data_IF_773735420279
#
_entry.id   IF_773735420279
#
_cell.length_a   1.000
_cell.length_b   1.000
_cell.length_c   1.000
_cell.angle_alpha   90.00
_cell.angle_beta   90.00
_cell.angle_gamma   90.00
#
_symmetry.space_group_name_H-M   'P 1'
#
loop_
_entity.id
_entity.type
_entity.pdbx_description
1 polymer ?
#
# COMPACT_ATOMS: atom_id res chain seq x y z
N UNK A 1 -23.93 -2.42 4.07
CA UNK A 1 -22.47 -3.17 4.92
C UNK A 1 -21.54 -2.77 4.32
N UNK A 2 -21.50 -1.41 3.49
CA UNK A 2 -19.71 -1.42 3.02
C UNK A 2 -19.54 -0.13 4.35
N UNK A 3 -20.12 0.66 4.78
CA UNK A 3 -20.09 1.77 5.82
C UNK A 3 -19.19 1.34 6.87
N UNK A 4 -19.45 0.34 7.39
CA UNK A 4 -18.46 -0.76 8.62
C UNK A 4 -17.24 -1.42 8.06
N UNK A 5 -17.50 -1.85 6.28
CA UNK A 5 -16.12 -2.85 6.11
C UNK A 5 -14.90 -1.65 5.52
N UNK A 6 -15.67 -0.58 5.13
CA UNK A 6 -14.64 0.52 4.80
C UNK A 6 -13.74 1.18 5.50
N UNK A 7 -14.00 1.01 6.69
CA UNK A 7 -13.47 2.30 7.74
C UNK A 7 -12.05 0.99 8.20
N UNK A 8 -12.62 -0.47 8.31
CA UNK A 8 -11.67 -1.53 8.64
C UNK A 8 -10.56 -1.52 7.86
N UNK A 9 -10.92 -1.68 6.55
CA UNK A 9 -10.25 -1.86 5.39
C UNK A 9 -9.19 -0.51 5.06
N UNK A 10 -10.06 0.56 5.18
CA UNK A 10 -8.87 1.66 5.23
C UNK A 10 -7.85 1.90 6.20
N UNK A 11 -8.50 2.12 7.28
CA UNK A 11 -7.61 2.10 8.33
C UNK A 11 -7.40 1.03 9.57
N UNK A 12 -8.14 0.35 10.02
CA UNK A 12 -7.97 -0.69 10.79
C UNK A 12 -6.80 -2.07 10.22
N UNK A 13 -6.85 -2.22 9.37
CA UNK A 13 -6.54 -3.24 9.04
C UNK A 13 -4.62 -2.50 8.19
N UNK A 14 -4.20 -1.46 7.74
CA UNK A 14 -3.15 -0.96 7.60
C UNK A 14 -2.46 -0.53 8.97
N UNK A 15 -3.33 0.00 9.86
CA UNK A 15 -2.96 0.63 11.60
C UNK A 15 -2.24 -0.77 12.12
N UNK A 16 -3.05 -2.12 11.67
CA UNK A 16 -2.87 -3.26 12.76
C UNK A 16 -1.26 -3.55 11.89
N UNK A 17 -0.95 -3.59 10.83
CA UNK A 17 -0.12 -3.87 9.98
C UNK A 17 1.52 -3.28 10.47
N UNK A 18 1.38 -1.63 10.26
CA UNK A 18 2.26 -0.77 10.48
C UNK A 18 2.85 -0.74 12.45
N UNK A 19 1.69 -1.42 13.21
CA UNK A 19 2.13 -1.41 14.19
C UNK A 19 2.95 -2.92 14.41
N UNK A 20 2.36 -3.67 13.60
CA UNK A 20 3.26 -4.98 13.77
C UNK A 20 4.67 -4.92 13.08
N UNK A 21 4.97 -3.77 12.01
CA UNK A 21 6.20 -3.63 11.35
C UNK A 21 7.07 -3.22 12.26
N UNK A 22 6.32 -1.66 13.11
CA UNK A 22 7.33 -1.30 14.61
C UNK A 22 7.83 -2.10 15.71
N UNK A 23 6.96 -3.07 15.67
CA UNK A 23 7.02 -4.08 16.77
C UNK A 23 8.24 -4.87 16.05
N UNK A 24 8.11 -5.35 15.17
CA UNK A 24 9.38 -6.42 14.19
C UNK A 24 10.62 -5.57 14.46
N UNK A 25 10.36 -4.27 14.08
CA UNK A 25 11.53 -3.22 13.86
C UNK A 25 12.39 -3.00 15.65
N UNK A 26 11.68 -3.19 16.28
CA UNK A 26 11.52 -2.67 17.96
C UNK A 26 12.32 -3.92 18.15
N UNK A 27 11.88 -5.25 18.31
CA UNK A 27 12.43 -6.49 18.39
C UNK A 27 13.47 -6.39 17.92
N UNK A 28 14.05 -6.31 16.48
CA UNK A 28 15.71 -6.37 15.62
C UNK A 28 16.82 -5.52 16.40
N UNK A 29 15.82 -4.16 16.60
CA UNK A 29 17.35 -3.29 17.34
C UNK A 29 17.50 -3.97 18.86
N UNK A 30 16.55 -4.45 18.93
CA UNK A 30 17.38 -5.09 20.60
C UNK A 30 18.00 -6.09 20.80
N UNK A 31 18.11 -6.69 19.55
CA UNK A 31 19.11 -7.81 19.43
C UNK A 31 20.52 -7.83 20.20
N UNK A 32 21.46 -8.17 20.79
CA UNK A 32 22.60 -7.89 20.63
C UNK A 32 23.51 -7.48 19.55
N UNK A 33 24.16 -6.16 19.72
CA UNK A 33 25.36 -5.84 18.72
C UNK A 33 26.40 -7.36 18.85
N UNK A 34 26.90 -7.92 17.55
CA UNK A 34 28.24 -8.11 17.46
C UNK A 34 29.61 -7.46 17.56
N UNK A 35 29.97 -7.07 18.11
CA UNK A 35 31.74 -6.26 19.14
C UNK A 35 31.85 -5.46 17.88
N UNK A 36 31.62 -3.89 18.07
CA UNK A 36 31.86 -2.93 17.28
C UNK A 36 31.81 -1.72 17.94
N UNK A 37 32.01 -0.11 17.27
CA UNK A 37 32.22 0.96 17.93
C UNK A 37 30.54 1.44 18.12
N UNK A 38 29.72 1.36 19.43
CA UNK A 38 28.32 1.91 19.58
C UNK A 38 28.42 3.32 19.49
N UNK A 39 28.98 4.03 19.43
CA UNK A 39 28.81 5.60 19.85
C UNK A 39 28.23 6.60 19.17
N UNK A 40 29.06 7.13 17.74
CA UNK A 40 28.79 7.53 16.50
C UNK A 40 27.26 7.25 15.59
N UNK A 41 26.89 5.59 16.25
CA UNK A 41 25.71 5.34 15.48
C UNK A 41 24.55 5.80 15.75
N UNK A 42 24.55 6.05 17.17
CA UNK A 42 23.82 6.19 18.01
C UNK A 42 22.53 7.32 17.82
N UNK A 43 23.42 8.67 17.56
CA UNK A 43 23.09 9.77 17.45
C UNK A 43 21.84 10.03 16.37
N UNK A 44 21.92 9.89 15.25
CA UNK A 44 20.97 9.98 14.28
C UNK A 44 20.11 8.56 14.36
N UNK A 45 20.00 7.67 15.22
CA UNK A 45 19.06 6.46 14.85
C UNK A 45 17.80 6.28 15.27
N UNK A 46 17.64 7.21 15.78
CA UNK A 46 16.03 7.97 16.31
C UNK A 46 15.17 8.39 15.45
N UNK A 47 15.98 9.52 14.66
CA UNK A 47 15.48 10.16 13.60
C UNK A 47 15.31 9.56 12.48
N UNK A 48 16.21 8.48 12.05
CA UNK A 48 16.19 7.40 10.83
C UNK A 48 14.62 6.52 11.15
N UNK A 49 14.33 6.26 12.51
CA UNK A 49 13.45 5.22 12.42
C UNK A 49 11.87 6.06 12.53
N UNK A 50 12.13 7.57 12.94
CA UNK A 50 11.30 8.40 12.72
C UNK A 50 10.79 8.38 11.48
N UNK A 51 12.14 8.86 10.62
CA UNK A 51 11.49 8.71 8.91
C UNK A 51 10.58 7.82 8.45
N UNK A 52 11.46 5.75 9.19
CA UNK A 52 10.65 5.04 8.77
C UNK A 52 9.44 5.14 8.93
N UNK A 53 8.96 5.19 10.26
CA UNK A 53 7.76 5.34 10.82
C UNK A 53 6.41 5.80 10.17
N UNK A 54 7.32 7.02 9.76
CA UNK A 54 6.16 8.36 8.99
C UNK A 54 5.65 7.51 7.55
N UNK A 55 6.79 7.44 7.08
CA UNK A 55 6.49 6.83 5.41
C UNK A 55 6.05 5.28 5.33
N UNK A 56 6.09 4.56 6.63
CA UNK A 56 5.52 3.56 6.64
C UNK A 56 3.80 3.63 7.13
N UNK A 57 3.57 4.97 8.18
CA UNK A 57 2.75 5.22 8.34
C UNK A 57 1.80 5.81 6.96
N UNK A 58 2.34 6.39 6.20
CA UNK A 58 1.72 6.88 4.74
C UNK A 58 0.36 6.54 4.95
N UNK A 59 -0.20 4.99 4.14
CA UNK A 59 -1.22 4.86 3.96
C UNK A 59 -2.61 4.96 4.79
N UNK A 60 -1.76 5.30 6.31
CA UNK A 60 -3.31 4.94 7.13
C UNK A 60 -3.79 6.51 7.41
N UNK A 61 -3.54 7.58 7.07
CA UNK A 61 -3.24 8.64 6.48
C UNK A 61 -4.16 9.09 5.57
N UNK A 62 -3.99 8.31 4.47
CA UNK A 62 -4.48 8.36 2.93
C UNK A 62 -5.77 7.48 2.73
N UNK A 63 -5.72 6.53 3.91
CA UNK A 63 -7.03 5.94 4.51
C UNK A 63 -7.99 6.44 4.75
N UNK A 64 -7.53 7.02 6.08
CA UNK A 64 -8.50 8.08 6.86
C UNK A 64 -9.44 9.17 5.73
N UNK A 65 -8.31 9.65 4.78
CA UNK A 65 -8.36 10.68 3.39
C UNK A 65 -9.36 9.85 2.89
N UNK A 66 -9.18 8.78 1.96
CA UNK A 66 -9.93 8.23 1.28
C UNK A 66 -11.72 7.70 1.97
N UNK A 67 -11.85 6.87 3.35
CA UNK A 67 -12.80 6.88 4.16
C UNK A 67 -14.08 8.65 4.04
N UNK A 68 -13.02 9.10 4.56
CA UNK A 68 -13.72 10.84 4.48
C UNK A 68 -14.51 11.25 3.66
N UNK A 69 -13.96 10.81 2.33
CA UNK A 69 -14.01 11.29 0.90
C UNK A 69 -15.38 10.43 0.46
N UNK A 70 -15.19 9.10 0.89
CA UNK A 70 -16.14 7.58 0.48
C UNK A 70 -17.60 7.76 1.40
N UNK A 71 -17.44 8.30 2.06
CA UNK A 71 -18.21 8.68 3.78
C UNK A 71 -19.49 8.91 3.17
N UNK A 72 -19.57 10.18 2.50
CA UNK A 72 -21.52 10.04 2.02
C UNK A 72 -21.59 9.36 1.19
N UNK A 73 -20.65 8.68 0.10
CA UNK A 73 -21.80 7.68 -1.02
C UNK A 73 -22.21 6.78 0.09
N UNK A 74 -21.28 5.90 0.77
CA UNK A 74 -21.31 4.86 1.97
C UNK A 74 -22.62 4.71 2.68
N UNK A 75 -23.13 6.34 3.10
CA UNK A 75 -23.99 6.60 4.30
C UNK A 75 -25.56 6.46 2.99
N UNK A 76 -25.15 6.65 1.61
CA UNK A 76 -26.50 6.73 0.33
C UNK A 76 -26.59 5.35 0.20
N UNK A 77 -25.57 4.59 0.42
CA UNK A 77 -25.70 3.50 -0.52
C UNK A 77 -26.26 2.58 0.89
N UNK A 78 -25.71 2.70 1.96
CA UNK A 78 -26.34 1.87 2.82
C UNK A 78 -27.70 2.37 3.31
N UNK A 79 -28.09 3.64 3.27
CA UNK A 79 -29.58 4.35 3.26
C UNK A 79 -30.37 3.43 2.02
N UNK A 80 -29.98 3.54 0.81
CA UNK A 80 -30.59 3.08 -0.20
C UNK A 80 -31.70 1.65 -0.44
N UNK A 81 -31.80 0.90 0.88
CA UNK A 81 -32.16 -0.75 1.08
C UNK A 81 -32.24 -1.71 0.02
N UNK A 82 -32.27 -2.70 0.03
CA UNK A 82 -32.31 -3.68 -0.91
C UNK A 82 -33.32 -4.16 -2.30
N UNK A 83 -33.69 -2.75 -2.40
CA UNK A 83 -34.24 -2.84 -3.47
C UNK A 83 -34.04 -2.20 -5.03
N UNK A 84 -32.78 -1.22 -4.72
CA UNK A 84 -32.44 -0.53 -6.11
C UNK A 84 -31.40 -1.24 -6.99
N UNK A 85 -31.68 -0.76 -8.04
CA UNK A 85 -30.85 -1.50 -9.09
C UNK A 85 -29.19 -1.12 -9.45
N UNK A 86 -28.99 -0.44 -8.43
CA UNK A 86 -27.58 0.24 -8.69
C UNK A 86 -26.42 -0.26 -7.34
N UNK A 87 -26.41 -1.49 -8.42
CA UNK A 87 -24.96 -2.40 -7.66
C UNK A 87 -23.54 -1.90 -7.68
N UNK A 88 -23.31 -0.64 -6.18
CA UNK A 88 -22.17 -0.35 -6.83
C UNK A 88 -21.36 -0.44 -5.19
N UNK A 89 -21.85 -0.90 -4.36
CA UNK A 89 -21.67 -1.53 -2.86
C UNK A 89 -20.09 -2.61 -3.03
N UNK A 90 -20.43 -3.34 -4.41
CA UNK A 90 -19.05 -4.61 -4.42
C UNK A 90 -18.07 -4.15 -5.05
N UNK A 91 -18.13 -3.37 -6.18
CA UNK A 91 -16.84 -2.58 -6.53
C UNK A 91 -16.20 -2.04 -5.86
N UNK A 92 -16.58 -0.85 -4.27
CA UNK A 92 -16.63 -0.33 -3.37
C UNK A 92 -15.63 -1.36 -2.25
N UNK A 93 -16.12 -2.13 -2.23
CA UNK A 93 -15.70 -3.14 -1.55
C UNK A 93 -14.64 -3.49 -1.37
N UNK A 94 -14.16 -4.48 -3.07
CA UNK A 94 -13.01 -4.66 -3.30
C UNK A 94 -11.97 -3.76 -4.03
N UNK A 95 -12.58 -2.11 -3.98
CA UNK A 95 -11.71 -1.19 -4.23
C UNK A 95 -11.05 -0.91 -2.62
N UNK A 96 -11.64 -0.86 -1.74
CA UNK A 96 -11.28 -0.68 -0.29
C UNK A 96 -10.48 -1.96 0.42
N UNK A 97 -10.64 -3.27 -0.35
CA UNK A 97 -9.60 -4.41 -0.10
C UNK A 97 -8.30 -4.32 -1.07
N UNK A 98 -8.52 -3.81 -2.26
CA UNK A 98 -7.52 -3.57 -2.90
C UNK A 98 -6.35 -2.62 -2.11
N UNK A 99 -6.89 -1.69 -1.71
CA UNK A 99 -5.86 -0.57 -1.17
C UNK A 99 -5.65 -1.06 0.09
N UNK A 100 -6.16 -2.41 0.75
CA UNK A 100 -6.20 -2.91 2.18
C UNK A 100 -4.69 -3.56 1.92
N UNK A 101 -5.26 -4.11 1.18
CA UNK A 101 -4.04 -5.45 0.59
C UNK A 101 -2.49 -4.90 0.36
N UNK A 102 -2.49 -3.80 -0.93
CA UNK A 102 -1.56 -3.00 -1.49
C UNK A 102 -0.90 -2.43 -0.10
N UNK A 103 -1.43 -1.48 0.80
CA UNK A 103 -1.01 -0.76 1.86
C UNK A 103 -0.54 -2.24 2.89
N UNK A 104 -0.64 -2.83 2.85
CA UNK A 104 0.14 -4.08 3.72
C UNK A 104 0.83 -5.03 3.28
N UNK A 105 1.16 -4.62 1.72
CA UNK A 105 2.09 -5.75 1.21
C UNK A 105 3.21 -4.51 0.49
N UNK A 106 3.09 -3.24 0.89
CA UNK A 106 4.11 -2.38 1.01
C UNK A 106 4.76 -2.25 2.23
N UNK A 107 4.09 -2.09 3.54
CA UNK A 107 4.20 -2.36 4.48
C UNK A 107 5.46 -3.40 4.56
N UNK A 108 4.92 -4.53 4.44
CA UNK A 108 5.43 -5.75 4.83
C UNK A 108 7.19 -5.78 3.86
N UNK A 109 7.27 -5.58 2.62
CA UNK A 109 8.53 -5.33 1.77
C UNK A 109 9.19 -4.32 2.28
N UNK A 110 8.44 -2.69 3.18
CA UNK A 110 9.64 -2.28 3.52
C UNK A 110 9.75 -2.53 4.81
N UNK A 111 9.41 -3.02 5.63
CA UNK A 111 9.57 -3.75 7.18
C UNK A 111 10.72 -4.53 6.66
N UNK A 112 10.65 -5.39 5.77
CA UNK A 112 11.45 -6.29 5.59
C UNK A 112 12.61 -6.21 5.09
N UNK A 113 12.60 -5.12 4.24
CA UNK A 113 14.09 -4.60 3.70
C UNK A 113 14.59 -3.95 4.55
N UNK A 114 14.16 -2.60 5.25
CA UNK A 114 14.97 -2.29 6.58
C UNK A 114 15.17 -2.76 7.60
N UNK A 115 14.66 -3.70 8.09
CA UNK A 115 15.31 -4.81 9.50
C UNK A 115 16.44 -5.73 8.16
N UNK A 116 16.50 -6.50 7.39
CA UNK A 116 17.33 -6.72 7.12
C UNK A 116 18.73 -6.35 6.68
N UNK A 117 18.18 -5.25 6.64
CA UNK A 117 19.72 -3.72 6.55
C UNK A 117 19.68 -2.60 7.84
N UNK A 118 19.45 -2.79 8.57
CA UNK A 118 18.85 -2.16 9.59
C UNK A 118 19.99 -1.33 10.30
N UNK A 119 21.94 -1.98 9.97
CA UNK A 119 22.43 -1.20 10.62
C UNK A 119 22.97 -0.23 9.61
N UNK A 120 23.18 -0.72 8.23
CA UNK A 120 23.30 0.23 6.98
C UNK A 120 21.71 1.48 6.84
N UNK A 121 21.05 1.10 7.68
CA UNK A 121 19.87 1.96 7.53
C UNK A 121 20.26 3.07 8.92
N UNK A 122 20.62 2.29 9.60
CA UNK A 122 20.95 3.20 10.92
C UNK A 122 22.37 3.75 11.05
N UNK A 123 23.19 3.42 9.87
CA UNK A 123 24.18 4.44 9.55
C UNK A 123 24.44 4.85 8.43
N UNK A 124 26.15 5.05 7.58
CA UNK A 124 25.80 5.93 6.16
C UNK A 124 25.03 5.67 5.17
N UNK A 125 24.65 4.50 5.01
CA UNK A 125 23.65 3.64 4.26
C UNK A 125 22.24 4.24 3.99
N UNK A 126 21.87 4.75 5.06
CA UNK A 126 20.79 5.34 5.27
C UNK A 126 19.71 5.78 3.79
N UNK A 127 20.57 6.36 3.19
CA UNK A 127 20.04 7.14 2.04
C UNK A 127 19.07 5.58 1.02
N UNK A 128 20.61 4.54 0.75
CA UNK A 128 20.30 3.53 -0.16
C UNK A 128 19.24 2.97 0.24
N UNK A 129 19.37 2.46 1.49
CA UNK A 129 18.15 1.54 2.34
C UNK A 129 16.99 2.02 2.27
N UNK A 130 16.93 3.48 2.24
CA UNK A 130 15.30 4.58 1.88
C UNK A 130 14.95 4.17 1.24
N UNK A 131 15.86 4.97 0.09
CA UNK A 131 14.97 4.67 -1.74
C UNK A 131 14.87 3.10 -1.61
N UNK A 132 15.07 1.85 -1.47
CA UNK A 132 15.17 0.68 -1.55
C UNK A 132 14.00 0.08 -0.98
N UNK A 133 13.22 0.93 0.57
CA UNK A 133 12.25 1.16 0.84
C UNK A 133 10.95 1.83 0.75
N UNK A 134 11.38 2.70 -0.18
CA UNK A 134 10.66 3.83 -0.59
C UNK A 134 9.76 3.44 -1.75
N UNK A 135 10.55 2.12 -2.78
CA UNK A 135 9.83 1.53 -4.10
C UNK A 135 8.61 1.20 -3.68
N UNK A 136 8.00 0.18 -2.89
CA UNK A 136 6.56 -0.57 -2.31
C UNK A 136 5.60 0.71 -2.21
N UNK A 137 5.96 2.09 -1.57
CA UNK A 137 4.85 2.93 -1.20
C UNK A 137 4.11 3.44 -2.77
N UNK A 138 4.74 3.00 -3.89
CA UNK A 138 4.12 3.45 -5.39
C UNK A 138 2.98 2.80 -5.27
N UNK A 139 2.80 1.89 -4.54
CA UNK A 139 1.10 0.70 -4.55
C UNK A 139 0.49 1.11 -3.77
N UNK A 140 0.71 2.15 -3.04
CA UNK A 140 -0.17 2.72 -1.76
C UNK A 140 -0.68 3.85 -2.85
N UNK A 141 0.07 4.64 -3.40
CA UNK A 141 -0.04 5.83 -4.06
C UNK A 141 -1.44 5.45 -5.46
N UNK A 142 -0.94 4.40 -6.24
CA UNK A 142 -1.40 3.98 -7.04
C UNK A 142 -3.12 3.43 -6.66
N UNK A 143 -3.34 2.66 -5.33
CA UNK A 143 -4.22 2.71 -4.58
C UNK A 143 -5.35 3.61 -4.52
N UNK A 144 -4.47 4.60 -3.70
CA UNK A 144 -4.98 5.96 -3.80
C UNK A 144 -5.64 6.31 -4.84
N UNK A 145 -4.97 6.69 -6.27
CA UNK A 145 -5.79 7.31 -6.93
C UNK A 145 -6.50 6.25 -7.76
N UNK A 146 -6.59 5.16 -7.70
CA UNK A 146 -7.56 4.44 -8.01
C UNK A 146 -8.91 4.81 -7.26
N UNK A 147 -9.03 4.68 -6.14
CA UNK A 147 -9.76 4.99 -4.94
C UNK A 147 -10.63 6.43 -5.46
N UNK A 148 -9.99 7.51 -5.74
CA UNK A 148 -10.35 8.14 -5.99
C UNK A 148 -10.77 8.39 -7.64
N UNK A 149 -10.53 8.19 -8.40
CA UNK A 149 -11.05 8.15 -9.54
C UNK A 149 -12.49 7.05 -9.42
N UNK A 150 -12.00 5.68 -8.57
CA UNK A 150 -13.58 5.69 -8.75
C UNK A 150 -14.61 6.23 -7.82
N UNK A 151 -14.39 6.93 -6.87
CA UNK A 151 -15.31 7.89 -5.96
C UNK A 151 -16.33 8.74 -7.16
N UNK A 152 -15.19 9.35 -8.29
CA UNK A 152 -15.58 10.68 -9.02
C UNK A 152 -16.65 9.42 -9.97
N UNK A 153 -16.36 8.39 -10.27
CA UNK A 153 -17.76 7.60 -11.15
C UNK A 153 -18.77 7.11 -10.33
N UNK A 154 -18.97 6.86 -8.91
CA UNK A 154 -19.72 6.26 -8.10
C UNK A 154 -20.79 7.81 -7.84
N UNK A 155 -20.07 9.34 -7.85
CA UNK A 155 -20.78 10.14 -7.61
C UNK A 155 -21.08 10.89 -8.70
N UNK A 156 -20.87 10.11 -9.84
CA UNK A 156 -21.14 10.93 -11.10
C UNK A 156 -22.79 10.09 -11.21
N UNK A 157 -22.36 8.93 -10.92
CA UNK A 157 -24.02 8.06 -11.04
C UNK A 157 -24.69 7.96 -9.98
N UNK A 158 -24.79 7.90 -9.06
CA UNK A 158 -25.31 9.03 -7.95
C UNK A 158 -25.88 10.30 -8.10
N UNK A 159 -25.11 11.15 -9.07
CA UNK A 159 -26.12 12.57 -9.26
C UNK A 159 -26.72 12.40 -10.26
N UNK A 160 -27.20 11.37 -11.21
CA UNK A 160 -27.99 11.20 -12.36
C UNK A 160 -27.60 10.64 -13.62
N UNK A 161 -25.93 10.48 -13.34
CA UNK A 161 -25.36 9.93 -14.46
C UNK A 161 -25.68 8.77 -15.22
N UNK A 162 -25.26 7.86 -16.11
CA UNK A 162 -25.91 6.78 -16.75
C UNK A 162 -25.12 5.55 -15.79
N UNK A 163 -26.36 4.35 -15.28
CA UNK A 163 -25.84 3.41 -14.40
C UNK A 163 -24.73 2.89 -15.42
N UNK A 164 -23.37 2.05 -14.73
CA UNK A 164 -22.73 1.01 -15.30
C UNK A 164 -23.87 0.05 -15.71
N UNK A 165 -23.01 -1.36 -16.68
CA UNK A 165 -23.17 -2.30 -16.67
C UNK A 165 -23.21 -3.21 -15.89
N UNK A 166 -23.82 -4.18 -15.74
CA UNK A 166 -23.49 -5.64 -14.81
C UNK A 166 -21.65 -5.90 -15.72
N UNK A 167 -22.00 -6.03 -16.82
CA UNK A 167 -20.55 -6.42 -17.64
C UNK A 167 -19.47 -5.34 -17.01
N UNK A 168 -19.79 -4.04 -17.24
CA UNK A 168 -18.65 -3.13 -16.61
C UNK A 168 -18.40 -2.91 -14.82
N UNK A 169 -19.40 -3.41 -13.83
CA UNK A 169 -18.92 -3.72 -12.88
C UNK A 169 -18.07 -5.00 -12.32
N UNK A 170 -18.24 -6.01 -13.02
CA UNK A 170 -17.75 -7.33 -13.19
C UNK A 170 -16.73 -6.94 -13.63
N UNK A 171 -16.07 -6.75 -14.47
CA UNK A 171 -14.57 -5.96 -14.83
C UNK A 171 -14.23 -5.01 -14.33
N UNK A 172 -14.82 -4.03 -13.50
CA UNK A 172 -13.88 -3.38 -12.44
C UNK A 172 -13.66 -4.03 -10.71
N UNK A 173 -14.57 -5.38 -10.81
CA UNK A 173 -14.11 -5.94 -9.56
C UNK A 173 -13.18 -6.88 -9.69
N UNK A 174 -13.04 -7.51 -11.28
CA UNK A 174 -12.07 -8.24 -11.61
C UNK A 174 -10.21 -7.14 -11.47
N UNK A 175 -10.63 -6.11 -11.81
CA UNK A 175 -9.41 -5.37 -11.77
C UNK A 175 -8.58 -5.23 -10.69
N UNK A 176 -9.49 -4.63 -9.73
CA UNK A 176 -8.98 -4.42 -8.53
C UNK A 176 -8.37 -5.66 -7.84
N UNK A 177 -9.21 -6.96 -7.92
CA UNK A 177 -8.62 -8.34 -7.43
C UNK A 177 -7.06 -8.28 -8.13
N UNK A 178 -7.11 -8.37 -9.44
CA UNK A 178 -5.80 -8.46 -10.19
C UNK A 178 -4.57 -7.74 -9.41
N UNK A 179 -5.27 -6.30 -9.44
CA UNK A 179 -4.22 -5.09 -8.82
C UNK A 179 -3.92 -5.52 -7.40
N UNK A 180 -5.01 -5.90 -6.31
CA UNK A 180 -4.39 -6.10 -5.61
C UNK A 180 -3.41 -7.98 -4.84
N UNK A 181 -3.68 -8.85 -5.79
CA UNK A 181 -2.87 -9.58 -6.09
C UNK A 181 -1.27 -9.34 -6.54
N UNK A 182 -1.36 -8.46 -7.54
CA UNK A 182 -0.09 -7.64 -7.72
C UNK A 182 0.91 -7.02 -6.74
N UNK A 183 -0.06 -6.66 -6.25
CA UNK A 183 0.55 -5.55 -4.73
C UNK A 183 1.62 -7.09 -4.19
N UNK A 184 1.02 -8.16 -3.74
CA UNK A 184 2.11 -9.34 -3.18
C UNK A 184 3.45 -9.34 -4.06
N UNK A 185 3.38 -8.84 -5.49
CA UNK A 185 5.10 -9.34 -5.95
C UNK A 185 6.07 -8.15 -4.80
N UNK A 186 5.52 -6.91 -4.52
CA UNK A 186 6.37 -6.34 -3.24
C UNK A 186 6.98 -7.07 -2.25
N UNK A 187 6.42 -7.98 -1.77
CA UNK A 187 7.32 -8.56 -0.53
C UNK A 187 8.37 -9.54 -0.82
N UNK A 188 7.92 -10.20 -2.13
CA UNK A 188 8.62 -11.22 -3.12
C UNK A 188 9.98 -10.52 -3.51
N UNK A 189 9.43 -9.53 -4.48
CA UNK A 189 10.79 -8.86 -4.74
C UNK A 189 11.84 -8.30 -3.48
N UNK A 190 11.20 -8.03 -2.45
CA UNK A 190 12.04 -7.81 -1.64
C UNK A 190 12.52 -8.37 -0.75
N UNK A 191 12.31 -9.86 -0.90
CA UNK A 191 13.12 -10.92 -0.23
C UNK A 191 14.27 -10.96 -1.39
N UNK A 192 13.88 -10.58 -2.64
CA UNK A 192 14.68 -11.46 -3.67
C UNK A 192 16.23 -10.21 -3.87
N UNK A 193 15.92 -9.00 -3.56
CA UNK A 193 16.41 -7.54 -3.15
C UNK A 193 17.45 -7.76 -2.06
N UNK A 194 17.04 -7.61 -0.73
CA UNK A 194 17.78 -8.37 0.17
C UNK A 194 18.61 -9.44 0.20
N UNK A 195 19.03 -10.46 -0.99
CA UNK A 195 20.34 -11.02 -1.42
C UNK A 195 21.47 -10.58 -1.98
N UNK A 196 21.32 -9.17 -2.12
CA UNK A 196 22.44 -8.28 -2.69
C UNK A 196 22.41 -7.73 -1.28
N UNK A 197 23.82 -8.39 -1.17
CA UNK A 197 24.84 -8.10 0.48
C UNK A 197 25.25 -7.14 -0.07
N UNK A 198 26.26 -6.38 -0.48
CA UNK A 198 26.48 -4.94 -0.97
C UNK A 198 25.52 -4.23 -1.72
N UNK A 199 25.38 -2.67 -0.99
CA UNK A 199 24.90 -1.65 -1.70
C UNK A 199 26.02 -0.58 -2.14
N UNK A 200 27.26 -1.35 -2.55
CA UNK A 200 28.19 -0.39 -3.65
C UNK A 200 27.32 0.55 -4.44
N UNK A 201 27.85 0.96 -5.67
CA UNK A 201 26.96 1.95 -6.91
C UNK A 201 26.02 0.40 -7.65
N UNK A 202 27.37 -0.34 -8.21
CA UNK A 202 26.77 -1.49 -8.80
C UNK A 202 25.53 -2.26 -7.88
N UNK A 203 26.05 -2.98 -6.50
CA UNK A 203 24.59 -3.54 -6.19
C UNK A 203 23.42 -3.06 -5.60
N UNK A 204 23.67 -1.77 -5.38
CA UNK A 204 22.48 -0.51 -4.61
C UNK A 204 21.62 -0.81 -6.14
N UNK A 205 22.27 -0.34 -7.73
CA UNK A 205 21.07 -0.62 -8.67
C UNK A 205 20.50 -2.00 -9.30
N UNK A 206 21.67 -3.21 -8.59
CA UNK A 206 20.80 -4.34 -8.85
C UNK A 206 19.73 -4.40 -7.97
N UNK A 207 19.69 -4.09 -6.43
CA UNK A 207 18.90 -4.24 -5.83
C UNK A 207 17.34 -3.34 -6.22
N UNK A 208 17.11 -2.22 -6.33
CA UNK A 208 16.80 -1.50 -7.08
C UNK A 208 15.79 -1.91 -8.27
N UNK A 209 16.38 -2.48 -9.37
CA UNK A 209 16.47 -3.01 -10.49
C UNK A 209 15.00 -4.18 -9.97
N UNK A 210 15.52 -5.40 -9.35
CA UNK A 210 14.53 -6.21 -8.33
C UNK A 210 13.12 -6.07 -8.21
N UNK A 211 13.27 -4.85 -7.20
CA UNK A 211 12.38 -4.31 -6.85
C UNK A 211 11.28 -3.70 -7.77
N UNK A 212 12.03 -2.91 -8.86
CA UNK A 212 10.96 -2.57 -10.12
C UNK A 212 10.41 -3.72 -11.14
N UNK A 213 11.37 -4.33 -11.21
CA UNK A 213 10.59 -6.07 -11.83
C UNK A 213 9.54 -6.50 -11.16
N UNK A 214 9.26 -6.05 -9.33
CA UNK A 214 8.37 -6.91 -8.50
C UNK A 214 7.08 -5.71 -8.46
N UNK A 215 7.80 -4.45 -9.52
CA UNK A 215 6.19 -3.48 -9.46
C UNK A 215 5.43 -3.71 -10.95
N UNK A 216 6.27 -4.07 -11.78
CA UNK A 216 5.44 -4.55 -13.12
C UNK A 216 4.14 -5.60 -12.93
N UNK A 217 3.51 -6.68 -11.79
CA UNK A 217 2.26 -7.09 -11.82
C UNK A 217 1.75 -5.99 -11.56
N UNK A 218 2.16 -4.55 -10.70
CA UNK A 218 0.94 -3.89 -10.12
C UNK A 218 0.06 -2.53 -11.28
N UNK A 219 1.23 -2.90 -12.15
CA UNK A 219 0.98 -1.84 -13.28
C UNK A 219 0.46 -2.34 -14.04
N UNK A 220 0.48 -3.78 -14.58
CA UNK A 220 -0.88 -4.33 -15.32
C UNK A 220 -2.13 -4.62 -14.45
N UNK A 221 -1.90 -4.73 -13.00
CA UNK A 221 -3.41 -4.50 -12.55
C UNK A 221 -3.78 -3.20 -12.41
N UNK A 222 -2.74 -1.82 -12.66
CA UNK A 222 -3.40 -0.53 -12.67
C UNK A 222 -4.06 -0.67 -13.58
N UNK A 223 -3.17 -0.93 -14.73
CA UNK A 223 -3.52 -0.86 -16.39
C UNK A 223 -5.28 -1.19 -16.41
N UNK A 224 -5.60 -1.97 -16.00
CA UNK A 224 -6.83 -2.92 -16.14
C UNK A 224 -8.18 -2.22 -15.02
N UNK A 225 -7.39 -1.53 -13.83
CA UNK A 225 -8.31 -0.85 -13.24
C UNK A 225 -8.61 0.45 -14.18
N UNK A 226 -7.66 1.11 -14.65
CA UNK A 226 -8.04 2.26 -15.51
C UNK A 226 -8.73 2.09 -16.62
N UNK A 227 -8.91 1.12 -16.94
CA UNK A 227 -9.77 0.81 -18.20
C UNK A 227 -10.85 0.58 -17.87
N UNK A 228 -10.89 -0.78 -17.29
CA UNK A 228 -12.52 -0.67 -16.10
C UNK A 228 -13.11 0.23 -15.77
N UNK A 229 -12.36 1.86 -15.17
CA UNK A 229 -12.75 2.77 -14.46
C UNK A 229 -13.13 3.79 -15.50
N UNK A 230 -12.76 3.33 -16.66
CA UNK A 230 -13.17 4.07 -17.92
C UNK A 230 -14.55 3.69 -18.57
N UNK A 231 -14.46 2.26 -18.49
CA UNK A 231 -15.91 1.39 -18.62
C UNK A 231 -17.49 1.63 -17.28
N UNK A 232 -16.71 2.44 -16.34
CA UNK A 232 -17.78 2.97 -15.46
C UNK A 232 -18.93 4.13 -15.74
#
# INVERSE_FOLDING_TARGET
MAGLLAPILLIGVPTIAWLLALFSLRTARRAPPPEGPAEAAREHSTERILVYALNSGAPIAFGIIVYVLAKPVLDVIDGLGAGTNVRLEPVLLWATFAFSVASCSAIAAQTWIVRRRLREFLGPGFGRVFILSAVPTTAIVFALVSMLLLLGNVNSTLGGGPAPSDSALAGAISSFQAFAVGTIAFPVAAGFSNRVRDLGQRGFLRAVRILEVGELPVLVGLVLVFLALRAL
#
